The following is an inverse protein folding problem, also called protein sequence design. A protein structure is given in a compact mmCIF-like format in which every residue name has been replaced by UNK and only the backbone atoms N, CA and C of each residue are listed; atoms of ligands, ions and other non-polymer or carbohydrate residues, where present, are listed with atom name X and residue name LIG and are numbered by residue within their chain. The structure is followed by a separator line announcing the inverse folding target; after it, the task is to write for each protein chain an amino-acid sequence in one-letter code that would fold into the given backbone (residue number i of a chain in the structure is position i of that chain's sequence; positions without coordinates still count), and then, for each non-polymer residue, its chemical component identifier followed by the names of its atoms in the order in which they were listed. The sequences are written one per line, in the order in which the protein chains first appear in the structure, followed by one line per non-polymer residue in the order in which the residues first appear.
data_IF_353855445076
#
_entry.id   IF_353855445076
#
_cell.length_a   1.000
_cell.length_b   1.000
_cell.length_c   1.000
_cell.angle_alpha   90.00
_cell.angle_beta   90.00
_cell.angle_gamma   90.00
#
_symmetry.space_group_name_H-M   'P 1'
#
loop_
_entity.id
_entity.type
_entity.pdbx_description
1 polymer ?
#
# COMPACT_ATOMS: atom_id res chain seq x y z
N UNK A 1 76.91 -5.66 20.71
CA UNK A 1 76.16 -4.86 20.16
C UNK A 1 75.56 -5.91 19.00
N UNK A 2 75.47 -6.89 18.39
CA UNK A 2 74.86 -7.40 17.17
C UNK A 2 73.49 -8.02 17.78
N UNK A 3 73.30 -8.40 19.28
CA UNK A 3 72.07 -8.85 19.62
C UNK A 3 71.42 -8.21 20.05
N UNK A 4 71.45 -6.76 20.12
CA UNK A 4 70.14 -5.62 20.53
C UNK A 4 69.50 -5.24 19.24
N UNK A 5 70.09 -5.32 18.07
CA UNK A 5 69.91 -4.86 16.91
C UNK A 5 68.56 -6.20 16.15
N UNK A 6 69.05 -7.40 16.38
CA UNK A 6 67.86 -8.41 15.76
C UNK A 6 66.74 -8.60 16.81
N UNK A 7 66.95 -8.25 18.15
CA UNK A 7 65.27 -8.28 19.37
C UNK A 7 64.96 -6.89 18.46
N UNK A 8 65.58 -5.68 18.57
CA UNK A 8 64.27 -4.62 18.30
C UNK A 8 63.75 -4.44 17.13
N UNK A 9 64.33 -5.24 15.98
CA UNK A 9 63.56 -5.50 14.34
C UNK A 9 62.68 -6.30 14.89
N UNK A 10 63.07 -7.42 15.48
CA UNK A 10 61.30 -8.52 15.70
C UNK A 10 60.48 -8.16 16.55
N UNK A 11 60.60 -7.00 17.54
CA UNK A 11 59.84 -6.13 18.43
C UNK A 11 59.41 -5.28 17.68
N UNK A 12 60.07 -4.45 16.63
CA UNK A 12 59.33 -3.45 15.71
C UNK A 12 58.39 -4.47 14.36
N UNK A 13 58.39 -5.30 14.09
CA UNK A 13 57.96 -6.44 13.27
C UNK A 13 56.74 -6.68 14.14
N UNK A 14 56.88 -6.88 15.23
CA UNK A 14 55.64 -7.87 16.25
C UNK A 14 54.45 -6.31 15.96
N UNK A 15 55.36 -5.17 16.64
CA UNK A 15 54.45 -4.25 16.59
C UNK A 15 53.64 -3.56 15.55
N UNK A 16 54.46 -3.67 14.50
CA UNK A 16 53.87 -3.74 13.07
C UNK A 16 52.85 -4.37 12.73
N UNK A 17 52.86 -6.03 13.10
CA UNK A 17 51.75 -6.77 13.26
C UNK A 17 50.52 -6.53 13.69
N UNK A 18 51.16 -6.00 15.39
CA UNK A 18 49.90 -5.76 16.19
C UNK A 18 48.82 -4.48 15.92
N UNK A 19 49.48 -3.58 15.24
CA UNK A 19 49.32 -2.42 14.33
C UNK A 19 48.63 -2.74 13.20
N UNK A 20 48.64 -3.62 12.54
CA UNK A 20 48.24 -3.69 11.29
C UNK A 20 47.03 -5.22 12.03
N UNK A 21 47.25 -5.60 12.91
CA UNK A 21 45.88 -6.59 13.11
C UNK A 21 45.07 -5.58 14.05
N UNK A 22 45.62 -4.89 14.75
CA UNK A 22 44.54 -3.75 15.43
C UNK A 22 43.41 -2.61 14.47
N UNK A 23 43.97 -2.75 13.18
CA UNK A 23 43.46 -1.75 12.45
C UNK A 23 42.33 -2.53 11.14
N UNK A 24 42.17 -4.04 11.44
CA UNK A 24 41.70 -4.40 10.78
C UNK A 24 40.28 -4.76 11.69
N UNK A 25 39.60 -3.44 12.07
CA UNK A 25 38.02 -4.51 12.29
C UNK A 25 37.31 -4.27 11.41
N UNK A 26 37.11 -5.51 10.83
CA UNK A 26 36.18 -6.03 10.14
C UNK A 26 35.28 -5.26 9.72
N UNK A 27 34.60 -4.17 9.23
CA UNK A 27 33.71 -3.70 9.70
C UNK A 27 32.38 -4.41 8.89
N UNK A 28 31.83 -4.44 9.00
CA UNK A 28 30.68 -6.47 9.48
C UNK A 28 29.22 -5.29 8.75
N UNK A 29 28.54 -5.97 8.06
CA UNK A 29 27.42 -5.91 7.31
C UNK A 29 26.33 -6.86 7.43
N UNK A 30 25.44 -6.54 8.10
CA UNK A 30 24.32 -7.04 7.42
C UNK A 30 23.28 -6.77 6.88
N UNK A 31 22.66 -7.76 6.43
CA UNK A 31 21.15 -7.41 5.60
C UNK A 31 20.08 -8.25 5.55
N UNK A 32 18.82 -7.84 6.09
CA UNK A 32 17.49 -8.81 5.72
C UNK A 32 16.15 -7.96 4.59
N UNK A 33 15.97 -8.84 3.98
CA UNK A 33 15.04 -8.10 3.21
C UNK A 33 13.39 -8.50 3.68
N UNK A 34 12.64 -8.12 3.34
CA UNK A 34 11.31 -7.45 3.37
C UNK A 34 10.36 -8.14 1.62
N UNK A 35 9.60 -8.89 1.71
CA UNK A 35 8.34 -9.07 0.08
C UNK A 35 7.46 -8.25 0.87
N UNK A 36 7.02 -6.76 -0.03
CA UNK A 36 5.88 -5.81 0.80
C UNK A 36 5.05 -5.96 -0.86
N UNK A 37 3.24 -5.91 0.14
CA UNK A 37 2.50 -7.00 -0.84
C UNK A 37 2.25 -5.26 -1.11
N UNK A 38 1.44 -5.09 -2.56
CA UNK A 38 0.57 -4.39 -2.89
C UNK A 38 -0.74 -4.97 -3.44
N UNK A 39 -1.65 -4.94 -2.71
CA UNK A 39 -3.16 -5.43 -3.59
C UNK A 39 -4.30 -4.93 -3.58
N UNK A 40 -4.52 -4.82 -4.76
CA UNK A 40 -5.62 -4.11 -5.66
C UNK A 40 -6.97 -4.65 -4.92
N UNK A 41 -8.04 -3.96 -4.67
CA UNK A 41 -9.41 -4.37 -4.26
C UNK A 41 -9.68 -5.00 -5.48
N UNK A 42 -10.98 -5.65 -4.95
CA UNK A 42 -12.07 -6.06 -6.07
C UNK A 42 -13.77 -5.97 -5.46
N UNK A 43 -14.36 -5.15 -6.24
CA UNK A 43 -15.17 -4.33 -6.29
C UNK A 43 -16.46 -5.39 -6.60
N UNK A 44 -17.36 -5.94 -6.17
CA UNK A 44 -18.56 -7.00 -6.94
C UNK A 44 -20.06 -6.66 -5.96
N UNK A 45 -21.04 -6.40 -6.17
CA UNK A 45 -22.69 -6.72 -5.89
C UNK A 45 -23.12 -7.13 -6.17
N UNK A 46 -24.00 -8.38 -5.98
CA UNK A 46 -24.97 -9.11 -6.72
C UNK A 46 -26.74 -9.51 -5.47
N UNK A 47 -27.04 -9.01 -6.57
CA UNK A 47 -28.82 -9.67 -5.67
C UNK A 47 -29.21 -10.88 -5.91
N UNK A 48 -29.30 -11.15 -4.42
CA UNK A 48 -29.81 -12.37 -4.18
C UNK A 48 -31.06 -12.16 -4.05
N UNK A 49 -32.02 -13.32 -4.79
CA UNK A 49 -33.54 -13.57 -4.40
C UNK A 49 -33.57 -14.83 -4.14
N UNK A 50 -34.50 -14.95 -3.16
CA UNK A 50 -35.46 -16.50 -2.79
C UNK A 50 -36.90 -15.91 -3.26
N UNK A 51 -36.79 -16.56 -4.29
CA UNK A 51 -38.59 -16.69 -4.66
C UNK A 51 -38.53 -17.75 -5.76
N UNK A 52 -39.77 -18.15 -5.68
CA UNK A 52 -40.01 -19.52 -5.93
C UNK A 52 -41.45 -19.11 -6.84
N UNK A 53 -41.31 -18.31 -8.26
CA UNK A 53 -42.78 -18.07 -8.95
C UNK A 53 -44.06 -18.85 -9.17
N UNK A 54 -44.69 -18.23 -8.17
CA UNK A 54 -46.44 -19.00 -8.19
C UNK A 54 -46.99 -18.97 -10.00
N UNK A 55 -47.52 -19.62 -10.49
CA UNK A 55 -48.14 -20.03 -11.84
C UNK A 55 -49.20 -19.02 -11.50
N UNK A 56 -49.71 -18.64 -10.70
CA UNK A 56 -51.39 -17.50 -10.87
C UNK A 56 -50.86 -16.93 -9.40
N UNK A 57 -51.35 -15.72 -9.12
CA UNK A 57 -51.48 -15.26 -7.78
C UNK A 57 -53.23 -14.48 -7.93
N UNK A 58 -53.90 -14.70 -6.91
CA UNK A 58 -54.81 -14.58 -6.59
C UNK A 58 -54.63 -12.74 -5.46
N UNK A 59 -55.89 -11.81 -6.21
CA UNK A 59 -56.10 -10.75 -5.11
C UNK A 59 -55.92 -10.90 -3.48
N UNK A 60 -55.00 -10.26 -3.01
CA UNK A 60 -54.64 -10.57 -1.25
C UNK A 60 -53.96 -11.65 -1.15
N UNK A 61 -53.26 -12.21 -2.44
CA UNK A 61 -52.47 -13.44 -2.02
C UNK A 61 -51.04 -13.39 -1.73
N UNK A 62 -50.49 -13.62 -0.40
CA UNK A 62 -49.09 -13.28 -0.06
C UNK A 62 -48.23 -13.99 -0.83
N UNK A 63 -47.50 -13.59 -2.00
CA UNK A 63 -46.39 -14.45 -2.50
C UNK A 63 -44.78 -14.13 -1.98
N UNK A 64 -44.17 -15.14 -1.24
CA UNK A 64 -42.63 -14.54 -0.89
C UNK A 64 -41.31 -14.40 -1.99
N UNK A 65 -40.95 -13.56 -1.76
CA UNK A 65 -39.51 -12.62 -2.56
C UNK A 65 -38.77 -11.77 -1.59
N UNK A 66 -38.07 -12.81 -1.35
CA UNK A 66 -37.05 -12.07 -0.72
C UNK A 66 -35.67 -11.39 -1.26
N UNK A 67 -35.37 -10.35 -1.22
CA UNK A 67 -34.06 -9.58 -2.06
C UNK A 67 -33.46 -8.68 -1.18
N UNK A 68 -32.01 -9.72 -1.35
CA UNK A 68 -30.67 -9.54 0.38
C UNK A 68 -29.82 -8.90 -1.44
N UNK A 69 -28.81 -8.24 -0.92
CA UNK A 69 -27.92 -7.97 -1.67
C UNK A 69 -26.90 -8.77 -0.87
N UNK A 70 -25.77 -8.97 -1.52
CA UNK A 70 -24.36 -10.38 -1.12
C UNK A 70 -23.38 -8.89 -2.13
N UNK A 71 -22.42 -8.64 -0.97
CA UNK A 71 -21.07 -8.16 -1.28
C UNK A 71 -19.99 -9.25 -1.50
N UNK A 72 -19.64 -9.58 -2.55
CA UNK A 72 -18.89 -10.62 -3.59
C UNK A 72 -17.59 -10.20 -3.68
N UNK A 73 -17.32 -8.78 -2.90
CA UNK A 73 -15.86 -7.77 -3.37
C UNK A 73 -15.00 -8.16 -2.07
N UNK A 74 -13.78 -7.68 -2.40
CA UNK A 74 -12.79 -6.98 -0.86
C UNK A 74 -13.05 -6.12 -0.05
N UNK A 75 -13.98 -5.12 -0.38
CA UNK A 75 -14.24 -4.10 0.53
C UNK A 75 -15.61 -4.10 0.39
N UNK A 76 -15.83 -3.22 1.71
CA UNK A 76 -17.15 -2.91 2.30
C UNK A 76 -17.63 -1.77 1.29
N UNK A 77 -19.16 -1.45 1.31
CA UNK A 77 -19.96 -1.09 0.33
C UNK A 77 -20.83 -0.51 0.81
N UNK A 78 -21.64 0.43 0.36
CA UNK A 78 -22.94 1.43 0.57
C UNK A 78 -23.70 1.09 -0.59
N UNK A 79 -24.98 0.58 -0.56
CA UNK A 79 -26.19 -0.52 -1.24
C UNK A 79 -27.29 0.76 -1.33
N UNK A 80 -27.59 0.44 -2.74
CA UNK A 80 -29.06 1.36 -2.80
C UNK A 80 -29.79 0.32 -3.84
N UNK A 81 -31.17 0.56 -3.72
CA UNK A 81 -31.62 -0.57 -4.70
C UNK A 81 -33.27 0.44 -4.87
N UNK A 82 -33.42 0.54 -6.32
CA UNK A 82 -34.76 1.16 -6.77
C UNK A 82 -35.77 -0.17 -7.19
N UNK A 83 -36.74 0.11 -6.96
CA UNK A 83 -37.75 -0.81 -6.99
C UNK A 83 -38.69 -0.50 -8.54
N UNK A 84 -38.97 -1.05 -9.78
CA UNK A 84 -39.82 -1.35 -10.19
C UNK A 84 -40.82 -2.14 -10.65
N UNK A 85 -42.53 -1.56 -10.73
CA UNK A 85 -43.37 -2.63 -10.92
C UNK A 85 -43.76 -2.22 -12.17
N UNK A 86 -44.65 -3.67 -12.83
CA UNK A 86 -44.76 -3.17 -13.88
C UNK A 86 -45.99 -4.48 -14.26
N UNK A 87 -47.11 -4.45 -15.29
CA UNK A 87 -47.90 -5.25 -15.81
C UNK A 87 -47.82 -5.33 -17.18
N UNK A 88 -47.86 -6.77 -17.82
CA UNK A 88 -47.83 -6.98 -19.33
C UNK A 88 -48.25 -8.14 -19.65
N UNK A 89 -48.09 -8.77 -21.03
CA UNK A 89 -48.73 -9.38 -21.26
C UNK A 89 -47.15 -10.12 -22.01
N UNK A 90 -47.65 -11.40 -22.25
CA UNK A 90 -46.43 -12.44 -22.97
C UNK A 90 -46.98 -12.37 -24.92
N UNK A 91 -46.11 -12.31 -25.65
CA UNK A 91 -46.78 -12.04 -26.65
C UNK A 91 -46.46 -13.36 -27.67
N UNK A 92 -46.96 -13.91 -28.93
CA UNK A 92 -46.55 -15.28 -29.24
C UNK A 92 -45.03 -15.33 -29.21
N UNK A 93 -44.49 -14.77 -29.64
CA UNK A 93 -43.30 -14.55 -29.53
C UNK A 93 -42.06 -14.64 -28.50
N UNK A 94 -42.96 -14.62 -27.29
CA UNK A 94 -42.16 -14.79 -25.89
C UNK A 94 -41.89 -13.74 -25.00
N UNK A 95 -42.09 -12.38 -26.14
CA UNK A 95 -41.61 -10.81 -25.44
C UNK A 95 -42.73 -10.44 -24.50
N UNK A 96 -42.36 -9.87 -23.56
CA UNK A 96 -42.69 -9.33 -22.67
C UNK A 96 -43.50 -7.81 -22.78
N UNK A 97 -44.59 -7.43 -23.15
CA UNK A 97 -45.33 -6.42 -23.56
C UNK A 97 -45.95 -5.80 -22.36
N UNK A 98 -45.41 -4.65 -21.93
CA UNK A 98 -45.52 -3.51 -20.97
C UNK A 98 -47.11 -3.30 -21.01
N UNK A 99 -48.03 -3.04 -20.30
CA UNK A 99 -49.38 -1.98 -20.24
C UNK A 99 -49.22 -1.19 -19.40
N UNK A 100 -49.22 -0.24 -19.72
CA UNK A 100 -48.93 1.28 -18.94
C UNK A 100 -50.28 1.63 -18.85
N UNK A 101 -51.37 1.26 -18.99
CA UNK A 101 -52.52 1.64 -18.87
C UNK A 101 -52.99 0.91 -17.64
N UNK A 102 -52.30 -0.05 -17.06
CA UNK A 102 -52.77 -0.66 -15.70
C UNK A 102 -51.84 -0.28 -14.74
N UNK A 103 -52.68 0.17 -13.39
CA UNK A 103 -51.70 0.53 -12.10
C UNK A 103 -50.54 -0.05 -11.49
N UNK A 104 -49.33 0.01 -11.50
CA UNK A 104 -48.34 -0.86 -10.86
C UNK A 104 -48.46 -0.88 -9.29
N UNK A 105 -49.31 0.37 -8.69
CA UNK A 105 -49.19 -0.01 -7.45
C UNK A 105 -50.30 -0.96 -7.23
N UNK A 106 -51.03 -1.48 -8.13
CA UNK A 106 -51.67 -2.45 -7.48
C UNK A 106 -50.83 -4.33 -7.17
N UNK A 107 -49.28 -3.94 -7.67
CA UNK A 107 -48.02 -5.14 -7.32
C UNK A 107 -48.25 -3.96 -5.81
N UNK A 108 -48.57 -4.74 -4.39
CA UNK A 108 -48.47 -4.29 -3.13
C UNK A 108 -46.72 -5.00 -2.79
N UNK A 109 -45.91 -4.22 -1.92
CA UNK A 109 -44.73 -4.87 -1.71
C UNK A 109 -44.77 -4.62 -0.45
N UNK A 110 -43.85 -5.71 0.29
CA UNK A 110 -43.82 -4.85 2.04
C UNK A 110 -42.64 -5.11 2.29
N UNK A 111 -42.37 -3.98 2.43
CA UNK A 111 -40.63 -3.72 2.93
C UNK A 111 -40.23 -3.07 4.39
N UNK A 112 -38.97 -3.47 4.43
CA UNK A 112 -38.32 -4.00 5.37
C UNK A 112 -37.84 -2.45 5.57
N UNK A 113 -38.77 -1.44 6.17
CA UNK A 113 -38.02 0.19 6.69
C UNK A 113 -37.04 -0.37 8.54
N UNK A 114 -36.60 -0.98 8.46
CA UNK A 114 -35.65 -1.48 9.83
C UNK A 114 -34.79 -1.09 8.96
N UNK A 115 -34.25 -1.50 8.08
CA UNK A 115 -32.83 -1.97 7.58
C UNK A 115 -32.61 -0.54 6.85
N UNK A 116 -33.77 -0.45 6.16
CA UNK A 116 -33.80 0.32 4.36
C UNK A 116 -34.79 1.44 4.66
N UNK A 117 -34.20 2.55 4.11
CA UNK A 117 -35.16 3.85 4.06
C UNK A 117 -35.18 4.23 2.16
N UNK A 118 -36.58 4.51 2.09
CA UNK A 118 -37.28 5.42 0.90
C UNK A 118 -36.46 6.70 0.88
N UNK A 119 -35.86 7.10 0.09
CA UNK A 119 -35.57 8.24 -0.11
C UNK A 119 -36.26 9.08 -1.05
N UNK A 120 -36.15 10.12 -1.37
CA UNK A 120 -36.75 10.95 -2.39
C UNK A 120 -36.57 10.89 -4.26
N UNK A 121 -35.54 10.12 -3.93
CA UNK A 121 -35.00 9.64 -5.04
C UNK A 121 -35.40 8.81 -5.42
N UNK A 122 -36.64 7.98 -4.90
CA UNK A 122 -37.13 6.73 -5.19
C UNK A 122 -36.04 5.31 -5.02
N UNK A 123 -35.17 5.84 -4.58
CA UNK A 123 -34.18 4.64 -3.66
C UNK A 123 -34.18 4.36 -2.44
N UNK A 124 -34.14 2.90 -2.30
CA UNK A 124 -34.53 2.31 -0.98
C UNK A 124 -32.61 2.06 -0.36
N UNK A 125 -32.45 2.98 0.56
CA UNK A 125 -30.98 2.88 1.14
C UNK A 125 -30.90 1.60 2.11
N UNK A 126 -29.63 1.06 2.12
CA UNK A 126 -29.62 0.44 3.10
C UNK A 126 -28.74 1.32 4.13
N UNK A 127 -29.61 1.02 5.63
CA UNK A 127 -29.13 2.31 6.36
C UNK A 127 -27.21 1.34 7.68
N UNK A 128 -26.68 0.06 6.52
CA UNK A 128 -25.70 0.07 7.27
C UNK A 128 -24.34 -0.48 6.25
N UNK A 129 -23.44 -0.10 6.45
CA UNK A 129 -22.21 -0.45 5.57
C UNK A 129 -22.16 -2.48 5.61
N UNK A 130 -22.38 -2.27 4.39
CA UNK A 130 -22.62 -4.23 3.48
C UNK A 130 -21.06 -4.69 3.39
N UNK A 131 -20.74 -5.35 3.99
CA UNK A 131 -19.18 -5.59 4.37
C UNK A 131 -18.69 -6.85 3.58
N UNK A 132 -17.28 -6.76 3.57
CA UNK A 132 -16.97 -7.79 2.51
C UNK A 132 -17.14 -9.17 2.43
N UNK A 133 -17.71 -9.89 1.48
CA UNK A 133 -17.95 -11.34 1.50
C UNK A 133 -18.96 -11.46 2.41
N UNK A 134 -20.22 -10.53 2.76
CA UNK A 134 -21.55 -10.36 3.26
C UNK A 134 -23.14 -10.39 3.09
N UNK A 135 -23.95 -10.62 3.38
CA UNK A 135 -24.90 -10.36 2.37
C UNK A 135 -25.88 -9.17 3.53
N UNK A 136 -26.43 -8.73 2.95
CA UNK A 136 -27.42 -7.92 3.96
C UNK A 136 -28.24 -8.38 5.04
N UNK A 137 -28.56 -8.24 6.28
CA UNK A 137 -28.85 -8.19 7.60
C UNK A 137 -30.26 -8.60 7.55
N UNK A 138 -31.03 -8.12 6.48
CA UNK A 138 -32.25 -8.57 6.61
C UNK A 138 -32.80 -7.58 4.82
N UNK A 139 -33.44 -8.66 3.90
CA UNK A 139 -33.78 -8.46 2.67
C UNK A 139 -34.59 -7.17 2.60
N UNK A 140 -34.68 -6.35 1.49
CA UNK A 140 -35.14 -5.05 0.99
C UNK A 140 -36.87 -5.21 1.26
N UNK A 141 -37.16 -6.53 0.48
CA UNK A 141 -38.84 -6.96 0.36
C UNK A 141 -38.64 -8.54 0.71
N UNK A 142 -39.40 -8.60 1.33
CA UNK A 142 -39.86 -10.26 1.80
C UNK A 142 -40.83 -10.64 1.32
N UNK A 143 -41.82 -10.21 0.81
CA UNK A 143 -42.90 -10.72 0.08
C UNK A 143 -43.86 -9.20 -1.29
N UNK A 144 -44.47 -9.70 -1.85
CA UNK A 144 -46.12 -9.57 -2.17
C UNK A 144 -47.18 -9.84 -2.47
N UNK A 145 -47.84 -8.68 -2.70
CA UNK A 145 -49.04 -9.05 -2.81
C UNK A 145 -50.04 -8.65 -4.27
N UNK A 146 -50.87 -9.60 -4.93
CA UNK A 146 -51.69 -8.43 -5.89
C UNK A 146 -53.01 -8.23 -4.95
N UNK A 147 -53.19 -6.55 -4.80
CA UNK A 147 -54.19 -5.52 -4.29
C UNK A 147 -55.46 -6.68 -4.76
N UNK A 148 -55.75 -6.10 -3.41
CA UNK A 148 -57.53 -6.74 -3.60
C UNK A 148 -58.39 -5.62 -4.62
N UNK A 149 -57.94 -4.95 -4.66
CA UNK A 149 -58.60 -3.67 -5.22
C UNK A 149 -58.25 -4.02 -6.94
N UNK A 150 -57.44 -4.66 -7.33
CA UNK A 150 -56.82 -5.21 -8.55
C UNK A 150 -58.39 -5.83 -8.86
N UNK A 151 -59.01 -5.13 -10.32
CA UNK A 151 -59.92 -5.74 -11.06
C UNK A 151 -59.76 -6.77 -12.44
N UNK A 152 -60.51 -6.93 -13.20
CA UNK A 152 -60.89 -8.03 -14.11
C UNK A 152 -59.53 -7.22 -15.06
N UNK A 153 -59.06 -6.30 -15.50
CA UNK A 153 -57.94 -5.56 -15.96
C UNK A 153 -56.90 -6.38 -16.11
N UNK A 154 -56.62 -6.76 -14.43
CA UNK A 154 -55.13 -7.58 -14.34
C UNK A 154 -55.25 -9.01 -14.80
N UNK A 155 -56.26 -9.69 -14.58
CA UNK A 155 -56.79 -11.17 -15.30
C UNK A 155 -55.86 -11.68 -16.52
N UNK A 156 -55.25 -12.52 -16.27
CA UNK A 156 -53.95 -12.96 -17.21
C UNK A 156 -53.21 -12.23 -17.84
N UNK A 157 -52.31 -11.07 -16.28
CA UNK A 157 -51.84 -10.43 -17.22
C UNK A 157 -50.60 -10.93 -16.03
N UNK A 158 -49.43 -10.44 -17.48
CA UNK A 158 -47.87 -11.38 -15.91
C UNK A 158 -47.00 -9.83 -15.22
N UNK A 159 -47.36 -9.59 -13.91
CA UNK A 159 -46.37 -8.87 -12.87
C UNK A 159 -45.19 -8.79 -12.97
N UNK A 160 -44.35 -8.38 -13.25
CA UNK A 160 -43.03 -8.03 -12.94
C UNK A 160 -42.52 -6.98 -11.65
N UNK A 161 -41.38 -7.85 -10.96
CA UNK A 161 -41.21 -6.76 -9.98
C UNK A 161 -39.53 -6.44 -10.17
N UNK A 162 -39.32 -5.11 -11.05
CA UNK A 162 -37.81 -5.03 -11.49
C UNK A 162 -36.70 -4.02 -10.14
N UNK A 163 -35.73 -5.19 -9.74
CA UNK A 163 -35.04 -4.76 -8.88
C UNK A 163 -33.40 -3.80 -9.72
N UNK A 164 -33.20 -2.72 -9.66
CA UNK A 164 -32.63 -2.29 -9.89
C UNK A 164 -31.55 -2.23 -8.99
N UNK A 165 -30.02 -2.22 -8.80
CA UNK A 165 -29.13 -2.36 -7.36
C UNK A 165 -27.93 -1.43 -7.98
N UNK A 166 -27.32 -0.61 -7.12
CA UNK A 166 -26.82 0.40 -7.02
C UNK A 166 -25.73 0.16 -6.20
N UNK A 167 -24.27 0.43 -6.17
CA UNK A 167 -23.50 0.28 -5.25
C UNK A 167 -22.24 1.15 -5.21
N UNK A 168 -21.59 1.75 -4.04
CA UNK A 168 -20.38 2.23 -4.14
C UNK A 168 -19.63 1.55 -2.99
N UNK A 169 -18.21 1.82 -3.16
CA UNK A 169 -17.61 1.52 -2.06
C UNK A 169 -17.78 2.70 -0.86
N UNK A 170 -17.71 1.46 0.56
CA UNK A 170 -17.81 2.39 1.20
C UNK A 170 -16.29 2.87 2.27
N UNK A 171 -16.49 4.18 1.56
CA UNK A 171 -14.97 4.96 2.23
C UNK A 171 -16.32 6.64 2.71
N UNK A 172 -15.42 7.50 3.30
CA UNK A 172 -16.03 8.75 3.95
C UNK A 172 -15.74 9.79 2.89
N UNK A 173 -17.18 10.17 2.74
CA UNK A 173 -17.37 11.15 1.52
C UNK A 173 -18.29 10.35 0.08
N UNK A 174 -17.76 9.38 -0.32
CA UNK A 174 -18.27 8.98 -1.00
C UNK A 174 -19.57 8.85 -2.10
N UNK A 175 -20.31 8.50 -0.45
CA UNK A 175 -21.68 8.38 -0.75
C UNK A 175 -22.48 9.99 -1.52
N UNK A 176 -21.56 11.25 -0.34
CA UNK A 176 -22.01 12.56 -0.75
C UNK A 176 -21.52 12.96 -2.48
N UNK A 177 -20.67 12.20 -2.37
CA UNK A 177 -20.00 12.80 -3.56
C UNK A 177 -20.44 11.89 -4.99
N UNK A 178 -21.14 10.69 -5.01
CA UNK A 178 -21.37 10.08 -5.74
C UNK A 178 -23.24 10.00 -6.09
N UNK A 179 -23.96 9.83 -5.11
CA UNK A 179 -25.42 10.02 -4.94
C UNK A 179 -25.99 10.95 -4.24
N UNK A 180 -25.35 11.76 -3.54
CA UNK A 180 -25.36 13.50 -3.09
C UNK A 180 -26.11 13.27 -2.10
N UNK A 181 -25.91 12.28 -1.28
CA UNK A 181 -26.23 11.78 0.61
C UNK A 181 -25.14 11.55 1.18
N UNK A 182 -25.84 12.14 2.46
CA UNK A 182 -25.03 11.59 3.79
C UNK A 182 -25.36 11.13 4.08
N UNK A 183 -24.66 9.90 4.83
CA UNK A 183 -24.09 8.81 5.57
C UNK A 183 -25.29 8.90 7.14
N UNK A 184 -24.98 10.24 7.43
CA UNK A 184 -25.65 10.65 8.62
C UNK A 184 -27.00 11.26 8.47
N UNK A 185 -27.36 11.33 7.61
CA UNK A 185 -28.90 11.66 7.13
C UNK A 185 -29.64 10.34 6.60
N UNK A 186 -29.00 9.13 6.53
CA UNK A 186 -29.74 7.52 6.49
C UNK A 186 -29.51 6.68 7.54
N UNK A 187 -28.91 7.46 8.66
CA UNK A 187 -28.49 6.72 9.75
C UNK A 187 -27.74 5.92 9.92
N UNK A 188 -26.67 5.56 8.85
CA UNK A 188 -25.47 4.93 8.74
C UNK A 188 -24.34 5.48 9.34
N UNK A 189 -23.46 4.61 10.46
CA UNK A 189 -22.50 5.12 11.45
C UNK A 189 -21.29 4.59 10.65
N UNK A 190 -20.58 5.00 9.73
CA UNK A 190 -19.60 4.73 9.22
C UNK A 190 -17.79 5.25 9.69
N UNK A 191 -17.19 4.28 10.08
CA UNK A 191 -16.23 4.48 10.67
C UNK A 191 -14.92 3.79 9.67
N UNK A 192 -14.23 4.80 8.84
CA UNK A 192 -13.35 4.08 8.11
C UNK A 192 -12.43 3.61 9.09
N UNK A 193 -11.78 1.76 8.72
CA UNK A 193 -10.91 1.40 9.55
C UNK A 193 -9.70 1.85 9.38
N UNK A 194 -9.05 3.10 10.64
CA UNK A 194 -8.40 3.79 10.79
C UNK A 194 -7.22 2.60 11.94
N UNK A 195 -7.23 1.52 11.84
CA UNK A 195 -6.45 0.74 12.71
C UNK A 195 -5.04 0.77 11.69
N UNK A 196 -4.10 1.83 12.09
CA UNK A 196 -2.64 1.85 11.88
C UNK A 196 -1.91 0.73 12.48
N UNK A 197 -1.71 -0.31 11.60
CA UNK A 197 -0.86 -1.12 11.71
C UNK A 197 0.54 -0.56 11.89
N UNK A 198 1.00 -1.00 13.21
CA UNK A 198 2.73 -0.58 12.80
C UNK A 198 3.83 -1.83 12.50
N UNK A 199 4.52 -1.73 11.46
CA UNK A 199 5.94 -2.85 11.30
C UNK A 199 6.56 -2.39 11.96
N UNK A 200 7.90 -2.89 11.91
CA UNK A 200 8.79 -2.67 12.53
C UNK A 200 10.30 -3.81 11.97
N UNK A 201 11.47 -2.80 11.89
CA UNK A 201 12.66 -3.36 11.42
C UNK A 201 13.67 -3.30 12.87
N UNK A 202 13.78 -3.98 13.12
CA UNK A 202 14.77 -4.27 14.66
C UNK A 202 15.76 -4.34 14.47
N UNK A 203 17.22 -4.05 14.20
CA UNK A 203 18.55 -4.72 14.77
C UNK A 203 18.46 -4.92 15.93
N UNK A 204 18.62 -6.43 16.24
CA UNK A 204 18.18 -6.98 18.08
C UNK A 204 19.82 -7.11 18.51
N UNK A 205 19.89 -7.39 19.81
CA UNK A 205 21.07 -7.80 20.43
C UNK A 205 22.26 -9.06 20.23
N UNK A 206 21.60 -10.18 19.19
CA UNK A 206 22.34 -11.36 18.69
C UNK A 206 22.88 -10.42 17.31
N UNK A 207 22.84 -9.46 16.91
CA UNK A 207 23.47 -8.13 15.50
C UNK A 207 22.86 -8.90 14.53
N UNK A 208 21.44 -9.19 14.29
CA UNK A 208 20.92 -9.96 13.25
C UNK A 208 19.91 -8.79 12.79
N UNK A 209 19.16 -8.24 11.70
CA UNK A 209 18.06 -7.48 11.52
C UNK A 209 17.03 -8.39 11.40
N UNK A 210 15.94 -8.23 12.31
CA UNK A 210 14.62 -9.07 12.40
C UNK A 210 13.47 -8.11 11.91
N UNK A 211 12.75 -8.71 11.33
CA UNK A 211 11.64 -7.72 9.89
C UNK A 211 10.18 -7.97 10.76
N UNK A 212 9.74 -7.08 11.97
CA UNK A 212 8.32 -7.17 12.45
C UNK A 212 7.33 -6.88 11.24
N UNK A 213 6.63 -7.80 10.70
CA UNK A 213 5.15 -7.77 10.12
C UNK A 213 4.90 -9.22 9.66
N UNK A 214 3.62 -9.39 9.31
CA UNK A 214 2.75 -10.37 9.19
C UNK A 214 3.80 -11.27 7.62
N UNK A 215 4.52 -12.18 7.92
CA UNK A 215 5.09 -12.90 6.73
C UNK A 215 6.05 -11.99 5.89
N UNK A 216 6.73 -10.87 7.26
CA UNK A 216 7.81 -10.24 6.45
C UNK A 216 7.25 -9.21 5.81
N UNK A 217 5.88 -8.76 5.51
CA UNK A 217 5.00 -8.18 4.87
C UNK A 217 5.12 -6.24 5.92
N UNK A 218 5.97 -5.37 4.93
CA UNK A 218 5.99 -4.35 6.04
C UNK A 218 4.44 -3.05 5.15
N UNK A 219 4.36 -3.50 4.38
CA UNK A 219 2.83 -2.69 3.84
C UNK A 219 1.46 -3.52 4.67
N UNK A 220 1.28 -3.68 5.26
CA UNK A 220 0.41 -3.72 5.91
C UNK A 220 -0.83 -3.16 5.94
N UNK A 221 -1.05 -1.67 5.33
CA UNK A 221 -2.16 -0.93 4.98
C UNK A 221 -2.14 -1.01 3.85
N UNK A 222 -1.49 -1.09 2.93
CA UNK A 222 -1.23 -1.23 1.44
C UNK A 222 -2.24 -2.63 0.65
N UNK A 223 -3.59 -3.01 1.49
CA UNK A 223 -4.20 -4.17 0.93
C UNK A 223 -5.28 -3.28 0.33
N UNK A 224 -6.10 -4.02 -0.21
CA UNK A 224 -7.37 -3.62 -1.25
C UNK A 224 -7.28 -1.90 -1.43
N UNK A 225 -6.54 -1.97 -2.47
CA UNK A 225 -5.99 -0.28 -3.29
C UNK A 225 -7.29 -0.22 -4.17
N UNK A 226 -6.85 1.35 -4.52
CA UNK A 226 -8.28 1.54 -5.19
C UNK A 226 -7.53 2.48 -6.16
N UNK A 227 -7.76 2.79 -7.31
CA UNK A 227 -7.69 4.22 -8.17
C UNK A 227 -7.59 5.43 -7.26
N UNK A 228 -6.55 6.02 -7.72
CA UNK A 228 -6.60 7.45 -6.89
C UNK A 228 -6.43 7.61 -5.23
N UNK A 229 -6.04 6.46 -4.73
CA UNK A 229 -6.79 6.48 -3.26
C UNK A 229 -5.04 6.60 -2.74
N UNK A 230 -4.79 7.40 -1.30
CA UNK A 230 -4.05 7.67 -0.91
C UNK A 230 -3.80 6.89 0.62
N UNK A 231 -2.68 5.83 0.83
CA UNK A 231 -2.43 5.31 2.14
C UNK A 231 -1.46 5.77 2.79
N UNK A 232 -0.90 5.58 4.20
CA UNK A 232 -0.06 5.42 5.00
C UNK A 232 0.24 4.61 5.54
N UNK A 233 1.75 4.11 6.03
CA UNK A 233 2.30 2.92 6.83
C UNK A 233 3.29 3.51 7.43
N UNK A 234 3.09 3.04 8.92
CA UNK A 234 4.21 3.53 9.74
C UNK A 234 5.18 2.38 9.95
N UNK A 235 6.71 2.59 9.72
CA UNK A 235 7.52 1.49 9.69
C UNK A 235 8.49 1.37 10.93
N UNK A 236 8.38 1.49 12.48
CA UNK A 236 9.72 1.19 13.33
C UNK A 236 10.63 1.12 13.27
N UNK A 237 11.78 1.78 12.83
CA UNK A 237 13.25 1.45 12.93
C UNK A 237 13.61 1.37 14.29
N UNK A 238 14.76 0.08 15.07
CA UNK A 238 15.00 0.51 16.37
C UNK A 238 16.48 -0.41 16.58
N UNK A 239 17.40 -0.16 17.10
CA UNK A 239 18.56 -0.90 17.66
C UNK A 239 18.64 -1.08 18.95
N UNK A 240 18.46 -2.72 19.02
CA UNK A 240 18.44 -3.07 20.50
C UNK A 240 19.59 -3.82 20.74
N UNK A 241 20.23 -3.36 20.30
CA UNK A 241 22.13 -3.86 20.51
C UNK A 241 22.79 -2.90 21.25
N UNK A 242 24.14 -2.95 21.69
CA UNK A 242 25.26 -2.37 22.07
C UNK A 242 25.82 -1.93 21.39
N UNK A 243 25.52 -1.72 20.13
CA UNK A 243 26.66 -1.13 18.88
C UNK A 243 25.92 0.06 18.51
N UNK A 244 26.66 1.08 17.98
CA UNK A 244 26.28 2.04 17.19
C UNK A 244 26.63 1.72 15.93
N UNK A 245 25.70 2.10 15.22
CA UNK A 245 25.06 1.13 13.84
C UNK A 245 24.46 2.01 12.56
N UNK A 246 24.82 2.48 11.31
CA UNK A 246 23.99 2.79 9.86
C UNK A 246 23.22 1.91 9.33
N UNK A 247 21.87 2.56 9.42
CA UNK A 247 20.87 1.88 8.67
C UNK A 247 20.52 2.30 7.14
N UNK A 248 20.63 1.43 6.48
CA UNK A 248 20.07 1.81 5.14
C UNK A 248 19.01 1.06 4.65
N UNK A 249 18.29 1.21 3.65
CA UNK A 249 17.41 0.94 2.90
C UNK A 249 17.77 0.87 1.22
N UNK A 250 17.55 -0.31 0.39
CA UNK A 250 17.09 -0.05 -1.07
C UNK A 250 16.18 -1.06 -1.74
N UNK A 251 15.75 -0.66 -2.68
CA UNK A 251 14.47 -1.37 -3.25
C UNK A 251 15.17 -2.20 -4.47
N UNK A 252 14.20 -3.91 -4.51
CA UNK A 252 15.26 -4.75 -5.45
C UNK A 252 13.59 -5.19 -6.13
N UNK A 253 13.79 -5.82 -7.47
CA UNK A 253 13.03 -6.62 -8.03
C UNK A 253 12.32 -7.92 -6.94
N UNK A 254 10.91 -7.92 -6.93
CA UNK A 254 10.92 -9.39 -6.25
C UNK A 254 9.95 -10.46 -7.43
N UNK A 255 10.36 -11.52 -7.50
CA UNK A 255 9.29 -12.55 -8.17
C UNK A 255 8.01 -12.20 -8.16
N UNK A 256 7.15 -11.94 -8.97
CA UNK A 256 5.75 -12.23 -8.65
C UNK A 256 5.54 -13.28 -8.81
N UNK A 257 4.06 -13.64 -8.48
CA UNK A 257 3.14 -14.55 -8.73
C UNK A 257 2.82 -15.34 -10.19
N UNK A 258 2.58 -16.39 -10.41
CA UNK A 258 2.46 -17.03 -11.27
C UNK A 258 1.06 -16.22 -11.86
N UNK A 259 0.95 -15.38 -13.25
CA UNK A 259 0.46 -14.80 -13.91
C UNK A 259 -0.30 -14.94 -15.36
N UNK A 260 -0.82 -14.46 -16.01
CA UNK A 260 -1.09 -14.42 -17.54
C UNK A 260 0.16 -13.10 -17.80
N UNK A 261 0.77 -13.30 -18.93
CA UNK A 261 1.71 -11.70 -19.63
C UNK A 261 0.84 -10.99 -19.55
N UNK A 262 -0.75 -10.70 -19.65
CA UNK A 262 -1.28 -9.20 -19.96
C UNK A 262 -1.18 -8.82 -18.17
N UNK A 263 -1.29 -9.74 -17.22
CA UNK A 263 -1.44 -9.28 -16.08
C UNK A 263 0.03 -9.01 -14.95
N UNK A 264 1.18 -9.83 -15.81
CA UNK A 264 2.24 -9.40 -15.09
C UNK A 264 3.12 -8.10 -15.13
N UNK A 265 2.49 -7.94 -16.85
CA UNK A 265 2.61 -6.76 -17.88
C UNK A 265 1.62 -5.19 -16.41
N UNK A 266 0.64 -5.34 -16.33
CA UNK A 266 -0.29 -4.44 -15.78
C UNK A 266 0.66 -4.62 -14.18
N UNK A 267 0.68 -5.73 -13.55
CA UNK A 267 1.59 -5.72 -12.53
C UNK A 267 2.69 -4.84 -12.05
N UNK A 268 3.79 -4.94 -13.89
CA UNK A 268 4.82 -3.94 -13.90
C UNK A 268 4.19 -2.48 -14.04
N UNK A 269 3.79 -1.81 -14.55
CA UNK A 269 3.05 -0.87 -14.98
C UNK A 269 2.56 -0.16 -13.22
N UNK A 270 1.76 -0.75 -12.92
CA UNK A 270 1.44 -0.64 -11.23
C UNK A 270 2.41 -0.39 -10.62
N UNK A 271 3.56 -1.24 -10.23
CA UNK A 271 4.71 -0.60 -9.83
C UNK A 271 5.99 0.38 -10.13
N UNK A 272 5.68 0.62 -11.56
CA UNK A 272 6.66 1.11 -11.94
C UNK A 272 5.76 3.35 -12.63
N UNK A 273 4.31 2.99 -12.57
CA UNK A 273 4.17 4.31 -13.23
C UNK A 273 3.51 4.60 -12.24
N UNK A 274 2.09 3.43 -11.96
CA UNK A 274 0.91 3.81 -11.23
C UNK A 274 0.98 4.00 -9.66
N UNK A 275 1.80 3.28 -8.89
CA UNK A 275 2.11 3.30 -7.58
C UNK A 275 3.13 4.50 -7.28
N UNK A 276 3.11 5.53 -6.79
CA UNK A 276 3.89 6.24 -5.74
C UNK A 276 4.22 6.46 -4.16
N UNK A 277 5.51 5.89 -3.91
CA UNK A 277 5.60 6.41 -2.77
C UNK A 277 6.45 7.57 -2.34
N UNK A 278 6.13 8.24 -1.17
CA UNK A 278 7.00 9.08 0.04
C UNK A 278 7.51 8.33 0.68
N UNK A 279 9.25 8.32 1.32
CA UNK A 279 9.22 8.20 2.31
C UNK A 279 9.74 8.98 3.51
N UNK A 280 9.31 9.50 4.43
CA UNK A 280 9.70 10.40 5.75
C UNK A 280 9.73 9.80 6.74
N UNK A 281 11.07 11.22 7.12
CA UNK A 281 11.84 10.59 9.11
C UNK A 281 11.40 12.03 9.46
N UNK A 282 10.34 11.96 10.40
CA UNK A 282 10.53 13.05 10.89
C UNK A 282 9.91 14.65 10.09
N UNK A 283 9.47 14.46 8.75
CA UNK A 283 8.85 15.27 7.67
C UNK A 283 9.83 15.39 6.81
N UNK A 284 10.84 15.04 6.81
CA UNK A 284 12.10 14.95 5.80
C UNK A 284 11.84 13.67 4.87
N UNK A 285 11.67 14.27 3.63
CA UNK A 285 11.44 13.26 2.78
C UNK A 285 12.61 12.68 2.65
N UNK A 286 12.90 11.43 2.55
CA UNK A 286 14.24 10.50 2.48
C UNK A 286 13.96 9.77 0.84
N UNK A 287 12.82 10.00 0.55
CA UNK A 287 12.97 9.13 -1.10
C UNK A 287 11.20 9.73 -1.69
N UNK A 288 11.19 10.14 -2.83
CA UNK A 288 9.85 10.15 -3.58
C UNK A 288 10.08 9.53 -4.73
N UNK A 289 9.29 8.67 -5.10
CA UNK A 289 9.21 7.82 -6.77
C UNK A 289 8.68 6.58 -6.58
N UNK A 290 8.42 5.81 -7.57
CA UNK A 290 7.59 4.69 -7.78
C UNK A 290 8.13 3.96 -6.81
N UNK A 291 7.46 3.11 -6.39
CA UNK A 291 6.83 1.89 -5.33
C UNK A 291 8.73 0.69 -5.52
N UNK A 292 8.42 0.58 -7.03
CA UNK A 292 9.61 0.13 -7.10
C UNK A 292 11.39 0.06 -7.21
N UNK A 293 11.06 1.63 -6.47
CA UNK A 293 12.41 2.23 -6.39
C UNK A 293 13.05 2.99 -7.63
N UNK A 294 12.44 3.32 -8.69
CA UNK A 294 13.10 3.82 -10.33
C UNK A 294 12.81 5.28 -9.95
N UNK A 295 13.56 6.12 -10.59
CA UNK A 295 13.77 7.37 -10.80
C UNK A 295 12.18 7.82 -11.18
N UNK A 296 11.79 9.01 -10.48
CA UNK A 296 11.06 10.15 -10.95
C UNK A 296 12.20 11.00 -11.43
N UNK A 297 11.83 12.17 -12.45
CA UNK A 297 12.75 13.33 -12.89
C UNK A 297 13.66 13.69 -12.20
N UNK A 298 13.89 13.59 -11.04
CA UNK A 298 15.37 14.25 -10.35
C UNK A 298 15.60 13.21 -9.37
N UNK A 299 16.62 12.37 -9.76
CA UNK A 299 17.35 12.38 -8.46
C UNK A 299 17.56 11.48 -7.59
N UNK A 300 16.02 10.79 -7.31
CA UNK A 300 15.89 9.72 -6.44
C UNK A 300 16.04 8.90 -6.78
N UNK A 301 16.40 7.52 -6.15
CA UNK A 301 16.59 6.17 -6.45
C UNK A 301 16.73 5.60 -5.36
N UNK A 302 16.24 4.03 -4.92
CA UNK A 302 16.22 3.30 -3.70
C UNK A 302 16.73 2.01 -4.66
N UNK A 303 17.38 1.57 -5.70
CA UNK A 303 18.06 0.76 -6.72
C UNK A 303 19.75 1.03 -5.46
N UNK A 304 20.13 2.00 -5.15
CA UNK A 304 21.13 2.27 -4.09
C UNK A 304 20.24 2.01 -2.74
N UNK A 305 21.26 2.21 -1.43
CA UNK A 305 20.78 2.17 -0.92
C UNK A 305 21.04 3.58 -0.30
N UNK A 306 19.47 4.43 0.36
CA UNK A 306 19.26 5.41 1.31
C UNK A 306 19.28 5.30 2.36
N UNK A 307 20.48 6.37 2.58
CA UNK A 307 20.94 6.11 4.08
C UNK A 307 19.54 6.33 4.88
N UNK A 308 19.25 5.59 6.47
CA UNK A 308 18.08 6.04 6.93
C UNK A 308 18.70 6.68 8.41
N UNK A 309 20.10 6.97 8.28
CA UNK A 309 21.04 7.47 9.56
C UNK A 309 21.43 6.13 10.40
N UNK A 310 21.70 7.28 11.91
CA UNK A 310 22.84 6.42 12.82
C UNK A 310 21.79 6.05 14.02
N UNK A 311 22.10 4.75 14.75
CA UNK A 311 21.32 4.46 15.62
C UNK A 311 22.16 4.30 16.78
N UNK A 312 22.29 5.07 18.23
CA UNK A 312 22.71 5.02 19.25
C UNK A 312 21.96 3.37 19.91
N UNK A 313 22.62 2.60 20.66
CA UNK A 313 21.89 1.35 21.43
C UNK A 313 20.75 2.06 22.11
N UNK A 314 19.94 1.49 21.77
CA UNK A 314 18.55 2.04 22.43
C UNK A 314 17.65 2.75 21.43
N UNK A 315 18.37 3.26 20.56
CA UNK A 315 17.57 4.29 19.96
C UNK A 315 16.84 3.39 18.56
N UNK A 316 15.62 4.97 18.69
CA UNK A 316 14.30 4.03 17.35
C UNK A 316 13.71 5.52 17.18
N UNK A 317 13.50 4.83 15.13
CA UNK A 317 13.15 6.48 14.59
C UNK A 317 11.72 5.77 13.80
N UNK A 318 10.73 6.39 13.21
CA UNK A 318 9.32 5.89 12.78
C UNK A 318 10.07 6.53 11.12
N UNK A 319 9.60 5.51 10.35
CA UNK A 319 9.64 5.62 8.94
C UNK A 319 7.89 6.21 8.48
N UNK A 320 7.65 6.99 8.32
CA UNK A 320 6.68 7.40 7.32
C UNK A 320 5.93 6.52 5.84
N UNK A 321 5.58 5.91 5.62
CA UNK A 321 5.42 5.79 3.92
C UNK A 321 4.32 6.20 3.69
N UNK A 322 4.13 6.98 2.50
CA UNK A 322 2.96 7.24 2.19
C UNK A 322 2.84 6.76 0.45
N UNK A 323 1.66 6.07 0.10
CA UNK A 323 1.48 5.52 -1.12
C UNK A 323 0.12 6.40 -1.60
N UNK A 324 0.39 6.58 -3.22
CA UNK A 324 -0.19 7.05 -3.83
C UNK A 324 -0.76 6.26 -5.43
N UNK A 325 -1.89 6.32 -5.45
CA UNK A 325 -2.35 5.44 -6.68
C UNK A 325 -2.83 6.60 -7.40
N UNK A 326 -2.67 6.52 -9.32
CA UNK A 326 -3.21 7.27 -10.21
C UNK A 326 -4.45 6.88 -10.23
N UNK A 327 -5.58 8.10 -10.63
CA UNK A 327 -6.76 7.65 -10.81
C UNK A 327 -6.97 7.20 -12.50
N UNK A 328 -6.22 7.28 -13.30
CA UNK A 328 -5.84 6.69 -14.34
C UNK A 328 -6.37 5.37 -14.57
N UNK A 329 -5.90 4.45 -13.45
CA UNK A 329 -5.89 2.52 -13.30
C UNK A 329 -7.66 2.83 -13.85
N UNK A 330 -7.93 1.56 -14.38
CA UNK A 330 -8.76 1.30 -15.28
C UNK A 330 -9.79 -0.35 -14.51
N UNK A 331 -10.27 -1.03 -14.50
CA UNK A 331 -11.19 -1.83 -13.72
C UNK A 331 -9.65 -3.35 -14.53
N UNK A 332 -9.03 -3.38 -15.18
CA UNK A 332 -8.20 -4.48 -15.54
C UNK A 332 -7.13 -4.80 -14.24
N UNK A 333 -7.08 -3.42 -13.55
CA UNK A 333 -5.96 -3.82 -12.46
C UNK A 333 -6.86 -4.31 -11.00
N UNK A 334 -7.80 -4.71 -10.94
CA UNK A 334 -8.37 -5.25 -9.70
C UNK A 334 -8.39 -6.59 -9.60
N UNK A 335 -8.14 -7.25 -8.31
CA UNK A 335 -7.58 -8.36 -8.05
C UNK A 335 -5.75 -8.65 -8.34
N UNK A 336 -5.26 -7.56 -9.01
CA UNK A 336 -3.92 -7.82 -8.83
C UNK A 336 -3.25 -7.59 -7.69
N UNK A 337 -2.38 -8.63 -7.36
CA UNK A 337 -1.08 -8.74 -6.31
C UNK A 337 0.26 -8.19 -7.07
N UNK A 338 0.66 -6.97 -6.46
CA UNK A 338 2.12 -6.54 -6.81
C UNK A 338 3.18 -6.88 -5.98
N UNK A 339 4.34 -7.21 -5.60
CA UNK A 339 5.35 -7.30 -4.97
C UNK A 339 6.58 -6.34 -5.30
N UNK A 340 7.01 -6.01 -4.23
CA UNK A 340 8.44 -5.26 -4.43
C UNK A 340 9.32 -5.65 -3.18
N UNK A 341 10.50 -6.06 -3.14
CA UNK A 341 11.67 -6.55 -2.38
C UNK A 341 12.18 -5.08 -1.66
N UNK A 342 11.79 -4.94 -0.42
CA UNK A 342 12.76 -3.66 0.14
C UNK A 342 14.33 -4.65 1.08
N UNK A 343 15.41 -4.22 0.88
CA UNK A 343 16.74 -5.04 1.35
C UNK A 343 17.26 -3.50 2.21
N UNK A 344 16.85 -4.00 4.02
CA UNK A 344 17.53 -3.14 5.18
C UNK A 344 18.80 -3.55 5.14
N UNK A 345 20.04 -2.99 5.59
CA UNK A 345 20.89 -2.77 6.13
C UNK A 345 21.64 -2.45 6.95
N UNK A 346 22.72 -2.93 7.85
CA UNK A 346 22.99 -2.24 9.06
C UNK A 346 24.79 -3.16 9.12
N UNK A 347 25.04 -1.49 9.31
CA UNK A 347 26.51 -1.71 9.31
C UNK A 347 27.08 -0.77 10.69
N UNK A 348 28.54 -1.00 11.04
CA UNK A 348 29.32 -0.34 12.48
C UNK A 348 28.98 0.72 11.63
N UNK A 349 28.40 2.12 12.99
CA UNK A 349 28.79 3.35 12.64
C UNK A 349 30.75 3.60 13.11
N UNK A 350 31.26 4.46 12.22
CA UNK A 350 32.63 4.73 12.41
C UNK A 350 32.89 5.60 14.11
N UNK A 351 33.15 5.01 14.59
CA UNK A 351 34.01 5.52 16.63
C UNK A 351 34.04 7.04 15.99
N UNK A 352 33.80 8.01 15.47
CA UNK A 352 34.71 9.21 15.09
C UNK A 352 35.33 9.29 16.79
N UNK A 353 36.49 9.34 16.96
CA UNK A 353 37.44 9.26 17.43
C UNK A 353 38.10 10.99 17.97
N UNK A 354 37.19 11.99 18.19
CA UNK A 354 37.78 13.16 18.73
C UNK A 354 38.77 12.62 19.60
N UNK A 355 39.62 12.58 19.28
CA UNK A 355 41.15 12.93 20.13
C UNK A 355 41.14 14.43 20.43
N UNK A 356 40.19 14.70 21.64
CA UNK A 356 40.88 15.92 21.95
C UNK A 356 42.28 16.93 21.68
N UNK A 357 43.12 17.04 21.29
CA UNK A 357 44.21 17.75 21.17
C UNK A 357 43.80 18.81 21.84
N UNK A 358 44.19 19.28 23.14
CA UNK A 358 44.33 20.03 23.97
C UNK A 358 45.85 20.90 23.27
N UNK A 359 46.27 21.83 22.66
CA UNK A 359 46.90 22.31 22.30
C UNK A 359 46.75 23.68 23.01
N UNK A 360 48.01 24.03 23.98
CA UNK A 360 48.26 25.01 24.66
C UNK A 360 49.00 26.26 24.17
N UNK A 361 48.63 27.45 23.93
CA UNK A 361 49.48 28.77 24.11
C UNK A 361 49.93 29.31 22.60
N UNK A 362 49.54 30.82 22.59
CA UNK A 362 50.33 31.53 22.71
C UNK A 362 50.13 32.69 22.28
N UNK A 363 50.09 34.07 22.63
CA UNK A 363 50.30 34.75 22.59
C UNK A 363 50.45 35.63 21.55
N UNK A 364 49.87 36.70 20.58
CA UNK A 364 50.73 37.53 19.83
C UNK A 364 49.71 38.44 19.25
N UNK A 365 50.12 39.74 19.99
CA UNK A 365 49.55 41.12 19.75
C UNK A 365 49.88 41.67 18.27
N UNK A 366 48.80 42.58 18.02
CA UNK A 366 49.03 43.65 17.01
C UNK A 366 47.93 43.58 16.30
N UNK A 367 46.98 44.45 15.70
CA UNK A 367 47.17 45.54 15.80
C UNK A 367 46.39 46.53 14.01
N UNK A 368 45.61 47.26 13.83
CA UNK A 368 46.04 48.19 13.23
C UNK A 368 44.76 48.40 11.88
N UNK A 369 43.64 49.01 12.31
CA UNK A 369 43.23 50.26 11.41
C UNK A 369 42.51 49.96 9.83
N UNK A 370 41.61 50.27 9.41
CA UNK A 370 40.95 51.23 9.23
C UNK A 370 39.62 51.45 8.14
N UNK A 371 38.41 51.68 8.66
CA UNK A 371 37.59 52.90 7.68
C UNK A 371 37.25 52.54 6.33
N UNK A 372 36.35 52.26 6.24
CA UNK A 372 35.01 53.53 6.41
C UNK A 372 33.94 53.19 5.41
N UNK A 373 33.02 53.07 5.59
CA UNK A 373 32.08 54.18 5.55
C UNK A 373 30.89 54.17 4.33
N UNK A 374 29.67 54.80 4.70
CA UNK A 374 28.42 54.93 3.88
C UNK A 374 27.85 53.95 2.98
N UNK A 375 26.61 54.09 3.59
CA UNK A 375 25.29 54.98 3.66
C UNK A 375 23.97 54.96 3.06
N UNK A 376 22.90 54.59 4.27
CA UNK A 376 21.96 55.33 4.15
C UNK A 376 20.47 54.69 3.14
N UNK A 377 19.87 54.31 3.76
CA UNK A 377 18.17 55.11 3.73
C UNK A 377 17.33 54.05 2.29
N UNK A 378 16.35 53.63 2.96
CA UNK A 378 15.47 54.29 3.50
C UNK A 378 14.43 53.43 3.20
N UNK A 379 13.62 53.08 4.44
CA UNK A 379 12.62 53.51 4.73
C UNK A 379 11.04 53.20 3.38
N UNK A 380 9.82 52.75 4.20
CA UNK A 380 8.48 52.89 4.42
C UNK A 380 7.40 53.06 3.34
N UNK A 381 6.67 52.08 3.93
CA UNK A 381 4.88 53.01 3.06
C UNK A 381 4.36 51.29 2.48
N UNK A 382 3.53 50.77 3.48
CA UNK A 382 1.74 51.26 3.84
C UNK A 382 0.80 51.03 3.05
N UNK A 383 0.42 49.71 2.91
CA UNK A 383 -1.39 50.18 2.79
C UNK A 383 -1.96 50.21 1.37
N UNK A 384 -3.20 49.34 1.36
CA UNK A 384 -4.47 49.81 0.66
C UNK A 384 -4.97 49.16 -0.26
N UNK A 385 -5.42 47.63 0.61
CA UNK A 385 -7.20 47.68 0.91
C UNK A 385 -7.86 48.35 -0.50
N UNK A 386 -9.04 47.30 -1.16
CA UNK A 386 -10.16 47.24 -1.43
C UNK A 386 -10.63 47.31 -3.17
N UNK A 387 -11.46 45.69 -3.45
CA UNK A 387 -12.35 46.06 -4.25
C UNK A 387 -12.28 45.70 -5.22
N UNK A 388 -13.25 44.97 -5.63
CA UNK A 388 -14.24 45.31 -7.28
C UNK A 388 -14.68 43.87 -7.59
N UNK A 389 -15.82 43.56 -7.44
CA UNK A 389 -17.39 43.18 -8.21
C UNK A 389 -17.26 42.57 -9.58
N UNK A 390 -16.93 41.88 -10.11
CA UNK A 390 -17.38 41.55 -11.75
C UNK A 390 -17.82 40.55 -12.33
N UNK A 391 -19.35 40.67 -12.18
CA UNK A 391 -20.25 39.77 -12.70
C UNK A 391 -20.11 39.57 -14.21
N UNK A 392 -20.21 38.97 -15.18
CA UNK A 392 -20.41 38.02 -16.12
C UNK A 392 -21.01 37.21 -16.78
N UNK A 393 -21.97 36.52 -16.87
CA UNK A 393 -22.92 35.58 -17.69
C UNK A 393 -22.24 35.54 -19.41
N UNK A 394 -22.34 34.38 -19.38
CA UNK A 394 -22.27 33.81 -20.82
C UNK A 394 -23.05 32.71 -21.15
N UNK A 395 -24.06 32.34 -22.18
CA UNK A 395 -25.14 31.97 -22.21
C UNK A 395 -24.31 31.03 -23.45
N UNK A 396 -24.40 29.72 -23.58
CA UNK A 396 -24.22 29.12 -25.13
C UNK A 396 -24.73 27.59 -24.87
N UNK A 397 -25.48 27.14 -25.43
CA UNK A 397 -25.82 26.74 -26.42
C UNK A 397 -25.94 25.11 -26.68
N UNK A 398 -26.37 23.54 -26.50
CA UNK A 398 -26.86 22.93 -27.25
C UNK A 398 -26.43 22.75 -28.46
N UNK A 399 -25.92 20.99 -28.26
CA UNK A 399 -25.75 19.81 -29.56
C UNK A 399 -26.23 18.63 -29.10
N UNK A 400 -27.44 18.12 -29.27
CA UNK A 400 -27.93 17.17 -29.35
C UNK A 400 -27.36 16.19 -30.74
N UNK A 401 -26.81 14.65 -30.46
CA UNK A 401 -27.15 13.97 -31.33
C UNK A 401 -26.87 12.64 -30.36
N UNK A 402 -28.09 11.62 -30.61
CA UNK A 402 -27.73 10.36 -30.42
C UNK A 402 -27.39 9.37 -31.73
N UNK A 403 -26.90 8.38 -31.28
CA UNK A 403 -27.18 7.35 -32.15
C UNK A 403 -27.18 5.99 -30.98
N UNK A 404 -28.55 5.28 -31.28
CA UNK A 404 -28.42 3.52 -30.76
C UNK A 404 -27.38 2.66 -31.14
N UNK A 405 -26.98 2.07 -30.47
CA UNK A 405 -26.19 0.26 -30.63
C UNK A 405 -26.12 -0.47 -29.99
N UNK A 406 -27.49 -1.46 -30.34
CA UNK A 406 -27.78 -2.61 -29.19
C UNK A 406 -26.90 -3.97 -29.39
N UNK A 407 -26.55 -4.48 -28.97
CA UNK A 407 -25.56 -5.49 -29.13
C UNK A 407 -25.79 -6.39 -28.04
N UNK A 408 -26.95 -7.66 -27.88
CA UNK A 408 -27.29 -8.55 -27.34
C UNK A 408 -26.30 -9.56 -27.46
N UNK A 409 -25.56 -9.83 -25.96
CA UNK A 409 -24.72 -11.00 -26.40
C UNK A 409 -25.81 -12.42 -25.49
N UNK A 410 -25.81 -13.16 -25.98
CA UNK A 410 -26.54 -14.33 -25.02
C UNK A 410 -25.30 -14.87 -23.97
N UNK A 411 -25.81 -15.79 -23.00
CA UNK A 411 -25.39 -16.31 -22.14
C UNK A 411 -24.43 -17.61 -22.07
N UNK A 412 -23.83 -18.13 -22.54
CA UNK A 412 -23.11 -19.30 -22.00
C UNK A 412 -22.07 -19.63 -20.34
N UNK A 413 -23.28 -20.36 -20.05
CA UNK A 413 -22.75 -20.52 -18.69
C UNK A 413 -21.96 -21.63 -18.66
N UNK A 414 -20.27 -21.06 -18.61
CA UNK A 414 -19.69 -22.01 -18.27
C UNK A 414 -19.02 -22.26 -16.44
N UNK A 415 -19.84 -22.98 -15.91
CA UNK A 415 -18.96 -23.14 -14.32
C UNK A 415 -17.68 -23.40 -14.61
N UNK A 416 -16.77 -22.33 -13.91
CA UNK A 416 -15.79 -22.48 -13.63
C UNK A 416 -15.79 -22.68 -12.08
N UNK A 417 -15.24 -24.11 -12.38
CA UNK A 417 -15.12 -24.76 -10.68
C UNK A 417 -14.34 -24.04 -9.75
N UNK A 418 -14.69 -23.79 -8.54
CA UNK A 418 -13.66 -22.87 -7.53
C UNK A 418 -12.48 -23.58 -7.17
N UNK A 419 -11.37 -22.35 -7.52
CA UNK A 419 -9.81 -22.52 -6.70
C UNK A 419 -9.90 -22.36 -5.43
N UNK A 420 -9.90 -23.73 -4.85
CA UNK A 420 -9.30 -23.97 -3.83
C UNK A 420 -8.71 -23.21 -3.08
N UNK A 421 -8.72 -22.29 -1.68
CA UNK A 421 -7.41 -21.44 -1.42
C UNK A 421 -6.40 -22.40 -1.00
N UNK A 422 -5.20 -22.14 -1.82
CA UNK A 422 -4.11 -23.44 -1.85
C UNK A 422 -3.70 -22.65 -0.05
N UNK A 423 -3.56 -23.17 0.83
CA UNK A 423 -2.78 -23.01 2.07
C UNK A 423 -1.52 -23.44 1.79
N UNK A 424 -0.46 -22.33 1.48
CA UNK A 424 0.57 -22.16 1.33
C UNK A 424 1.13 -22.14 2.89
N UNK A 425 1.39 -23.83 2.89
CA UNK A 425 2.36 -23.55 4.35
C UNK A 425 3.90 -23.48 4.03
N UNK A 426 4.42 -22.45 4.77
CA UNK A 426 5.54 -21.99 4.64
C UNK A 426 6.64 -23.00 4.97
N UNK A 427 6.74 -23.67 4.39
CA UNK A 427 7.81 -24.47 4.12
C UNK A 427 8.97 -23.64 4.83
N UNK A 428 9.94 -23.97 5.77
CA UNK A 428 10.90 -22.78 6.99
C UNK A 428 12.21 -22.77 5.74
N UNK A 429 11.84 -21.88 5.07
CA UNK A 429 13.25 -21.45 3.97
C UNK A 429 14.86 -21.22 4.76
N UNK A 430 15.84 -22.25 4.47
CA UNK A 430 16.83 -21.84 5.14
C UNK A 430 16.70 -20.87 5.34
N UNK A 431 17.84 -20.64 6.07
CA UNK A 431 18.24 -19.13 6.36
C UNK A 431 18.98 -18.50 5.02
N UNK A 432 18.67 -17.20 4.57
CA UNK A 432 19.32 -16.80 3.54
C UNK A 432 21.05 -16.73 3.90
N UNK A 433 21.78 -17.47 3.05
CA UNK A 433 22.96 -17.60 2.83
C UNK A 433 23.88 -16.18 2.98
N UNK A 434 24.03 -15.47 4.06
CA UNK A 434 24.55 -13.85 3.81
C UNK A 434 26.05 -13.59 2.67
N UNK A 435 25.45 -13.12 1.92
CA UNK A 435 26.38 -12.89 0.73
C UNK A 435 27.42 -12.27 1.08
N UNK A 436 27.95 -12.94 1.66
CA UNK A 436 29.59 -12.32 2.00
C UNK A 436 30.61 -13.78 1.68
N UNK A 437 31.06 -12.68 0.45
CA UNK A 437 31.59 -14.22 -0.43
C UNK A 437 32.90 -14.18 0.07
N UNK A 438 33.50 -13.03 1.22
CA UNK A 438 34.68 -13.37 1.83
C UNK A 438 34.85 -14.47 2.51
N UNK A 439 36.06 -15.13 1.75
CA UNK A 439 36.01 -16.21 2.13
C UNK A 439 37.08 -16.52 3.09
N UNK A 440 36.85 -16.12 4.94
CA UNK A 440 37.52 -16.01 5.77
C UNK A 440 38.62 -16.61 6.35
N UNK A 441 38.20 -18.26 5.58
CA UNK A 441 39.36 -19.14 5.45
C UNK A 441 40.87 -18.77 4.59
N UNK A 442 40.42 -18.65 3.44
CA UNK A 442 41.20 -18.08 2.36
C UNK A 442 41.75 -17.31 2.92
N UNK A 443 41.34 -15.98 3.57
CA UNK A 443 42.91 -15.09 4.07
C UNK A 443 42.91 -15.52 5.41
N UNK A 444 42.50 -16.21 6.01
CA UNK A 444 43.24 -17.31 7.04
C UNK A 444 44.67 -17.88 6.72
N UNK A 445 44.20 -18.68 5.62
CA UNK A 445 45.46 -19.41 4.75
C UNK A 445 46.28 -18.33 4.22
N UNK A 446 45.68 -17.47 3.75
CA UNK A 446 47.59 -16.22 2.87
C UNK A 446 47.87 -15.48 4.28
N UNK A 447 47.08 -15.31 5.34
CA UNK A 447 47.89 -15.34 6.51
C UNK A 447 49.22 -16.03 6.95
N UNK A 448 48.57 -17.24 7.68
CA UNK A 448 49.07 -18.01 7.85
C UNK A 448 50.67 -18.68 6.92
N UNK A 449 50.25 -18.34 5.57
CA UNK A 449 51.14 -18.84 4.80
C UNK A 449 52.22 -17.47 4.97
N UNK A 450 51.89 -16.37 4.75
CA UNK A 450 53.10 -15.19 4.90
C UNK A 450 53.63 -15.01 5.98
N UNK A 451 52.90 -15.98 7.19
CA UNK A 451 53.67 -15.86 8.57
C UNK A 451 54.56 -16.84 7.79
N UNK A 452 54.51 -18.44 7.68
CA UNK A 452 55.79 -19.48 7.58
C UNK A 452 56.64 -19.32 6.61
N UNK A 453 56.29 -18.07 5.53
CA UNK A 453 57.35 -17.31 4.59
C UNK A 453 58.79 -16.70 5.24
N UNK A 454 57.81 -15.65 6.22
CA UNK A 454 58.54 -15.15 7.20
C UNK A 454 59.72 -15.48 7.60
N UNK A 455 59.17 -16.62 8.50
CA UNK A 455 59.47 -17.38 9.70
C UNK A 455 60.58 -18.04 8.99
N UNK A 456 60.61 -18.78 8.06
CA UNK A 456 61.69 -19.67 7.09
C UNK A 456 63.04 -18.53 6.54
N UNK A 457 62.26 -17.41 6.13
CA UNK A 457 63.40 -16.63 5.57
C UNK A 457 64.39 -15.76 6.79
N UNK A 458 63.35 -15.95 8.46
CA UNK A 458 64.15 -15.51 9.02
C UNK A 458 65.45 -16.27 9.68
N UNK A 459 64.81 -17.74 9.49
CA UNK A 459 65.76 -18.48 10.30
C UNK A 459 66.45 -19.02 8.99
N UNK A 460 66.50 -18.85 7.92
CA UNK A 460 67.68 -18.38 6.66
C UNK A 460 68.52 -17.83 7.07
N UNK A 461 68.15 -16.11 7.25
CA UNK A 461 69.08 -14.92 7.14
C UNK A 461 69.98 -15.48 8.91
N UNK A 462 69.24 -15.95 9.57
CA UNK A 462 70.27 -16.47 11.12
C UNK A 462 70.70 -17.99 11.00
N UNK A 463 71.20 -18.44 10.21
CA UNK A 463 71.77 -19.69 9.62
C UNK A 463 73.04 -18.81 9.11
N UNK A 464 72.66 -18.29 8.20
CA UNK A 464 73.67 -17.27 7.04
C UNK A 464 74.81 -16.58 8.08
N UNK A 465 74.23 -15.75 9.04
CA UNK A 465 74.71 -15.05 10.25
C UNK A 465 75.47 -15.66 10.92
N UNK A 466 75.19 -16.67 11.07
CA UNK A 466 76.41 -17.87 12.15
C UNK A 466 76.87 -18.68 11.41
N UNK A 467 77.13 -18.81 10.11
CA UNK A 467 78.35 -19.98 9.64
C UNK A 467 78.95 -18.31 8.73
N UNK A 468 79.12 -16.90 9.21
CA UNK A 468 79.98 -15.78 8.71
C UNK A 468 80.93 -15.84 10.48
#
# INVERSE_FOLDING_TARGET
MKKHKCTSICITVVAVLLLACGTALAAWNVSEYAVNLLSMSFYKNSIQENYVRPDHVDPGQKVVKEVNIKNEGTVDSFVRIKIGRVFGSISETGQFLENRELDPEMIEIHYNTDLWKLCEDGYWYYKDVLPAGKTTKKPLMDSYYLSEKADNRYKNKEARIIVNLESIQAESGEMKAIWGKNEKDLGITYQPCTCEVVTSVIFDKNHKLIIGGEKTDLFANFKNLQPGCTRSQTIRLANNSDLNIKMSLRAEAAKQNKYSKKNLELIRKLLTSYAKIEILENNKVLYHGTVDGNLTKKGWSMKKDISLGEFKPGAGKNLIVKLSLSEEMDNEYQELLGKVKWVFSASQASSDSSSGQNGNGDRGHNDDENNGDDGNNGNNGNNGNNGGSGNKSGNGKYGENGNSGGSGYNGGGESLNGAAGEKVYATASASPKTGDNTNLLARWFALFAAAVVLAVTARKLYRKEKDR
#
